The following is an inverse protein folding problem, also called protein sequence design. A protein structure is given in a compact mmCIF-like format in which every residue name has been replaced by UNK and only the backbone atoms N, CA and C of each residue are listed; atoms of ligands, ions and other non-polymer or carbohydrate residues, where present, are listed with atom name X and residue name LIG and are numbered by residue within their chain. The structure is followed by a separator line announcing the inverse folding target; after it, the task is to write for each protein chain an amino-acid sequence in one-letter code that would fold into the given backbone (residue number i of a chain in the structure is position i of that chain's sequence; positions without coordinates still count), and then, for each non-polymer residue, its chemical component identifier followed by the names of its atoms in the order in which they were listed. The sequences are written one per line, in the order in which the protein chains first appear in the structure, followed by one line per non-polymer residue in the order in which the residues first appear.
data_IF_828873878608
#
_entry.id   IF_828873878608
#
_cell.length_a   1.000
_cell.length_b   1.000
_cell.length_c   1.000
_cell.angle_alpha   90.00
_cell.angle_beta   90.00
_cell.angle_gamma   90.00
#
_symmetry.space_group_name_H-M   'P 1'
#
loop_
_entity.id
_entity.type
_entity.pdbx_description
1 polymer ?
#
# COMPACT_ATOMS: atom_id res chain seq x y z
N UNK A 1 7.81 1.01 3.41
CA UNK A 1 7.11 1.22 4.99
C UNK A 1 6.58 2.40 4.67
N UNK A 2 5.17 2.83 4.74
CA UNK A 2 4.17 3.72 4.61
C UNK A 2 4.96 4.49 6.24
N UNK A 3 4.83 5.50 6.11
CA UNK A 3 5.10 6.24 7.55
C UNK A 3 3.77 6.60 8.19
N UNK A 4 3.08 5.39 8.53
CA UNK A 4 2.15 5.55 9.50
C UNK A 4 2.54 5.78 10.96
N UNK A 5 2.50 7.59 11.08
CA UNK A 5 2.90 8.23 12.53
C UNK A 5 1.20 7.85 13.56
N UNK A 6 1.13 6.65 13.85
CA UNK A 6 -0.16 6.85 14.99
C UNK A 6 -0.89 7.28 14.50
N UNK A 7 -1.97 7.40 15.41
CA UNK A 7 -3.74 8.19 15.25
C UNK A 7 -3.35 9.85 15.81
N UNK A 8 -3.61 10.47 15.27
CA UNK A 8 -2.77 12.10 16.11
C UNK A 8 -4.08 12.91 15.84
N UNK A 9 -4.52 13.93 16.60
CA UNK A 9 -5.69 14.94 16.08
C UNK A 9 -5.34 15.94 15.24
N UNK A 10 -5.13 16.53 14.65
CA UNK A 10 -5.08 18.02 13.85
C UNK A 10 -3.87 18.76 14.73
N UNK A 11 -4.70 19.37 16.15
CA UNK A 11 -3.72 19.68 16.97
C UNK A 11 -2.23 19.33 17.03
N UNK A 12 -2.47 17.95 17.31
CA UNK A 12 -1.11 17.40 17.85
C UNK A 12 -0.05 17.06 16.62
N UNK A 13 -0.70 16.86 15.12
CA UNK A 13 0.02 16.85 13.92
C UNK A 13 0.86 17.84 13.83
N UNK A 14 2.45 17.44 13.93
CA UNK A 14 3.41 18.94 13.42
C UNK A 14 3.66 18.84 12.08
N UNK A 15 3.96 20.05 11.80
CA UNK A 15 4.35 20.41 10.23
C UNK A 15 5.36 19.38 9.97
N UNK A 16 6.48 19.10 10.73
CA UNK A 16 7.45 17.84 10.39
C UNK A 16 6.83 16.73 10.08
N UNK A 17 5.93 16.32 11.00
CA UNK A 17 5.34 14.49 11.18
C UNK A 17 4.51 14.55 9.71
N UNK A 18 4.00 15.40 9.50
CA UNK A 18 2.83 15.85 8.46
C UNK A 18 3.48 15.58 7.22
N UNK A 19 5.11 16.38 6.87
CA UNK A 19 5.89 16.44 5.95
C UNK A 19 6.43 15.09 5.83
N UNK A 20 7.52 14.35 6.82
CA UNK A 20 7.84 13.08 6.72
C UNK A 20 7.09 12.24 6.30
N UNK A 21 5.72 11.94 6.33
CA UNK A 21 4.85 11.20 5.95
C UNK A 21 4.76 10.86 4.38
N UNK A 22 4.51 12.55 3.77
CA UNK A 22 4.56 12.31 2.56
C UNK A 22 5.66 12.78 1.91
N UNK A 23 6.81 12.80 2.64
CA UNK A 23 8.47 12.83 1.76
C UNK A 23 8.58 11.14 1.50
N UNK A 24 8.34 10.42 2.72
CA UNK A 24 8.62 9.03 2.75
C UNK A 24 7.43 8.22 2.02
N UNK A 25 6.51 8.47 1.61
CA UNK A 25 5.76 7.82 0.79
C UNK A 25 5.64 8.33 -0.59
N UNK A 26 4.88 9.49 -1.03
CA UNK A 26 4.58 10.36 -1.65
C UNK A 26 6.42 10.13 -3.20
N UNK A 27 6.74 11.38 -2.29
CA UNK A 27 8.16 12.10 -3.16
C UNK A 27 9.04 10.58 -3.05
N UNK A 28 9.32 9.76 -2.16
CA UNK A 28 9.95 8.67 -2.27
C UNK A 28 10.15 7.94 -3.46
N UNK A 29 8.15 7.75 -3.65
CA UNK A 29 7.90 6.77 -5.12
C UNK A 29 8.13 7.79 -6.21
N UNK A 30 8.05 8.88 -6.11
CA UNK A 30 8.09 9.87 -7.41
C UNK A 30 10.18 9.89 -7.61
N UNK A 31 10.81 9.81 -6.74
CA UNK A 31 12.39 9.59 -6.89
C UNK A 31 12.75 7.77 -7.82
N UNK A 32 11.73 7.33 -7.04
CA UNK A 32 11.99 5.49 -7.51
C UNK A 32 11.48 5.73 -8.44
N UNK A 33 10.10 5.78 -9.03
CA UNK A 33 9.50 6.17 -10.14
C UNK A 33 10.29 6.90 -11.34
N UNK A 34 10.98 7.62 -11.04
CA UNK A 34 11.83 8.83 -12.03
C UNK A 34 13.15 8.02 -12.44
N UNK A 35 13.49 7.08 -11.23
CA UNK A 35 15.05 6.25 -11.71
C UNK A 35 14.60 5.09 -12.87
N UNK A 36 13.43 4.28 -12.29
CA UNK A 36 13.31 3.23 -13.01
C UNK A 36 12.59 2.86 -13.77
N UNK A 37 11.38 3.72 -14.19
CA UNK A 37 10.27 3.73 -15.28
C UNK A 37 10.98 3.89 -16.63
N UNK A 38 11.79 5.03 -16.72
CA UNK A 38 12.87 5.36 -18.07
C UNK A 38 13.33 4.33 -18.49
N UNK A 39 13.72 3.01 -17.45
CA UNK A 39 14.78 2.49 -17.86
C UNK A 39 14.04 1.00 -18.14
N UNK A 40 12.88 0.59 -17.66
CA UNK A 40 11.69 -0.29 -17.57
C UNK A 40 11.36 0.33 -19.30
N UNK A 41 10.80 1.19 -19.83
CA UNK A 41 10.39 1.62 -20.93
C UNK A 41 11.71 1.32 -22.13
N UNK A 42 13.21 1.96 -21.83
CA UNK A 42 13.96 1.55 -22.63
C UNK A 42 14.22 0.02 -22.99
N UNK A 43 13.71 -0.76 -22.15
CA UNK A 43 13.80 -2.40 -22.34
C UNK A 43 12.15 -2.57 -23.15
N UNK A 44 11.20 -1.91 -22.84
CA UNK A 44 9.77 -1.84 -23.91
C UNK A 44 8.82 -3.35 -22.39
N UNK A 45 9.78 -3.30 -21.76
CA UNK A 45 8.82 -4.16 -20.90
C UNK A 45 9.40 -3.87 -19.40
N UNK A 46 8.22 -4.19 -18.43
CA UNK A 46 8.49 -4.11 -16.59
C UNK A 46 7.17 -4.17 -16.21
N UNK A 47 7.41 -4.50 -14.57
CA UNK A 47 6.35 -3.94 -13.49
C UNK A 47 6.74 -3.32 -12.45
N UNK A 48 5.99 -2.35 -12.62
CA UNK A 48 6.18 -1.58 -11.34
C UNK A 48 4.81 -1.47 -10.14
N UNK A 49 5.35 -2.26 -9.36
CA UNK A 49 4.18 -2.57 -8.35
C UNK A 49 4.47 -1.74 -6.96
N UNK A 50 2.82 -0.87 -6.62
CA UNK A 50 3.05 0.13 -5.26
C UNK A 50 2.23 -0.50 -4.14
N UNK A 51 2.66 -0.91 -3.21
CA UNK A 51 1.78 -1.16 -1.93
C UNK A 51 1.19 0.13 -1.68
N UNK A 52 0.06 -0.01 -1.29
CA UNK A 52 -0.08 1.06 -1.02
C UNK A 52 -1.70 0.42 0.59
N UNK A 53 -2.72 1.37 1.17
CA UNK A 53 -3.58 1.46 2.22
C UNK A 53 -4.60 2.02 1.89
N UNK A 54 -5.55 1.54 2.67
CA UNK A 54 -6.94 1.95 2.14
C UNK A 54 -6.99 3.58 2.20
N UNK A 55 -5.86 4.06 3.35
CA UNK A 55 -5.79 5.66 3.77
C UNK A 55 -5.44 6.44 2.08
N UNK A 56 -5.52 5.72 0.95
CA UNK A 56 -5.31 6.53 -0.08
C UNK A 56 -6.66 6.30 -0.80
N UNK A 57 -7.57 5.86 -0.22
CA UNK A 57 -8.89 6.12 -1.11
C UNK A 57 -10.07 6.55 -0.44
N UNK A 58 -9.79 6.73 1.05
CA UNK A 58 -10.75 7.82 2.49
C UNK A 58 -9.63 8.22 3.44
N UNK A 59 -10.21 9.08 3.92
CA UNK A 59 -9.61 9.72 5.07
C UNK A 59 -10.10 9.42 6.19
N UNK A 60 -9.68 8.83 7.53
CA UNK A 60 -9.90 8.48 8.63
C UNK A 60 -9.38 10.12 9.27
N UNK A 61 -10.19 10.50 10.74
CA UNK A 61 -10.07 11.11 11.65
C UNK A 61 -8.49 10.77 12.28
N UNK A 62 -7.69 11.82 12.39
CA UNK A 62 -6.30 11.13 13.14
C UNK A 62 -5.09 10.92 12.17
N UNK A 63 -6.00 10.36 11.08
CA UNK A 63 -4.59 10.09 10.42
C UNK A 63 -4.53 10.64 8.93
N UNK A 64 -4.57 12.54 9.11
CA UNK A 64 -4.31 13.66 8.30
C UNK A 64 -2.61 13.04 7.49
N UNK A 65 -1.95 12.72 7.88
CA UNK A 65 -0.52 12.86 7.46
C UNK A 65 -0.35 11.51 6.58
N UNK A 66 -1.46 10.50 7.06
CA UNK A 66 -0.94 9.13 6.54
C UNK A 66 -1.69 8.76 5.50
N UNK A 67 -2.96 9.56 5.13
CA UNK A 67 -3.91 10.07 4.42
C UNK A 67 -3.65 10.28 2.66
N UNK A 68 -2.98 11.64 3.03
CA UNK A 68 -2.49 12.76 2.13
C UNK A 68 -1.37 12.08 1.32
N UNK A 69 -0.22 11.54 2.08
CA UNK A 69 0.46 10.52 1.30
C UNK A 69 0.09 9.52 0.94
N UNK A 70 -0.68 8.40 1.28
CA UNK A 70 -1.13 7.12 0.58
C UNK A 70 -2.29 7.80 -0.55
N UNK A 71 -2.88 8.92 -0.61
CA UNK A 71 -3.50 9.35 -1.74
C UNK A 71 -2.27 10.13 -2.90
N UNK A 72 -1.97 10.47 -2.32
CA UNK A 72 -0.60 11.24 -3.85
C UNK A 72 -0.16 9.89 -4.05
N UNK A 73 0.16 8.93 -3.37
CA UNK A 73 0.69 7.75 -4.33
C UNK A 73 -0.04 7.21 -5.20
N UNK A 74 -1.54 6.92 -4.54
CA UNK A 74 -2.41 6.58 -5.45
C UNK A 74 -2.62 7.18 -6.74
N UNK A 75 -2.39 8.69 -6.63
CA UNK A 75 -2.77 9.68 -7.86
C UNK A 75 -1.08 9.93 -8.53
N UNK A 76 -0.05 9.43 -7.97
CA UNK A 76 0.80 9.40 -8.63
C UNK A 76 0.90 8.18 -9.59
N UNK A 77 0.46 7.21 -9.41
CA UNK A 77 0.42 5.80 -9.81
C UNK A 77 -0.16 5.84 -10.88
N UNK A 78 -1.53 6.80 -10.48
CA UNK A 78 -2.54 6.95 -12.10
C UNK A 78 -1.81 7.72 -13.06
N UNK A 79 -0.52 8.94 -12.97
CA UNK A 79 -0.09 9.49 -13.57
C UNK A 79 0.92 8.54 -14.36
N UNK A 80 1.48 8.20 -13.41
CA UNK A 80 2.72 6.91 -14.49
C UNK A 80 2.21 6.03 -14.86
N UNK A 81 0.96 5.27 -14.90
CA UNK A 81 0.24 4.34 -15.58
C UNK A 81 -0.41 5.10 -16.83
N UNK A 82 -1.11 6.33 -16.68
CA UNK A 82 -1.31 7.03 -17.79
C UNK A 82 0.06 7.72 -19.44
N UNK A 83 1.70 7.65 -18.66
CA UNK A 83 2.08 7.94 -19.23
C UNK A 83 3.46 6.72 -19.93
N UNK A 84 3.27 5.55 -18.87
CA UNK A 84 4.21 4.21 -18.83
C UNK A 84 3.68 3.28 -19.54
N UNK A 85 2.27 3.12 -19.68
CA UNK A 85 1.70 1.92 -20.14
C UNK A 85 1.71 1.42 -21.29
N UNK A 86 1.33 2.85 -22.28
CA UNK A 86 1.54 2.66 -23.82
C UNK A 86 3.34 2.55 -24.20
N UNK A 87 3.76 2.51 -23.41
CA UNK A 87 5.51 2.20 -23.42
C UNK A 87 5.81 0.83 -22.90
N UNK A 88 5.03 0.06 -22.26
CA UNK A 88 5.22 -1.49 -22.37
C UNK A 88 5.54 -1.86 -20.35
N UNK A 89 5.12 -0.70 -19.61
CA UNK A 89 5.50 -0.56 -18.44
C UNK A 89 4.29 -1.04 -17.59
N UNK A 90 3.98 -2.09 -16.97
CA UNK A 90 2.99 -2.25 -16.12
C UNK A 90 2.68 -1.20 -14.74
N UNK A 91 1.85 -0.72 -14.55
CA UNK A 91 1.52 0.33 -13.29
C UNK A 91 0.59 -0.41 -12.47
N UNK A 92 1.05 -0.76 -11.32
CA UNK A 92 -0.12 -1.60 -10.35
C UNK A 92 0.06 -1.00 -9.24
N UNK A 93 -1.52 -0.47 -8.45
CA UNK A 93 -1.31 -0.15 -7.68
C UNK A 93 -2.33 -0.82 -6.93
N UNK A 94 -1.69 -1.35 -5.41
CA UNK A 94 -2.03 -2.54 -4.81
C UNK A 94 -2.37 -1.91 -2.75
N UNK A 95 -3.56 -1.83 -3.01
CA UNK A 95 -4.45 -1.68 -1.70
C UNK A 95 -4.26 -2.74 -0.66
N UNK A 96 -3.44 -2.42 0.47
CA UNK A 96 -3.78 -3.37 1.77
C UNK A 96 -5.14 -3.01 2.86
N UNK A 97 -6.32 -3.85 2.41
CA UNK A 97 -7.24 -3.45 3.15
C UNK A 97 -7.24 -4.81 4.56
N UNK A 98 -6.61 -4.40 5.70
CA UNK A 98 -6.22 -4.94 6.79
C UNK A 98 -5.24 -5.39 7.59
N UNK A 99 -4.89 -6.13 8.50
CA UNK A 99 -3.85 -5.82 9.35
C UNK A 99 -3.46 -7.39 8.41
N UNK A 100 -2.16 -7.17 8.43
CA UNK A 100 -0.90 -8.33 7.90
C UNK A 100 -0.46 -9.15 8.95
N UNK A 101 -0.36 -10.16 9.34
CA UNK A 101 0.02 -10.93 9.59
C UNK A 101 1.73 -11.28 9.85
N UNK A 102 2.64 -10.07 10.00
CA UNK A 102 3.64 -9.53 9.97
C UNK A 102 4.43 -9.16 11.05
N UNK A 103 5.12 -10.13 12.04
CA UNK A 103 5.65 -10.06 13.41
C UNK A 103 6.77 -8.86 13.06
N UNK A 104 7.13 -9.29 12.32
CA UNK A 104 8.49 -7.79 12.19
C UNK A 104 8.08 -6.34 11.63
N UNK A 105 6.86 -6.49 11.70
CA UNK A 105 5.99 -4.82 11.42
C UNK A 105 5.13 -4.62 12.34
N UNK A 106 4.27 -5.40 11.71
CA UNK A 106 2.97 -5.00 12.99
C UNK A 106 3.47 -5.61 14.42
N UNK A 107 3.73 -6.83 14.56
CA UNK A 107 4.33 -7.41 16.06
C UNK A 107 5.12 -6.02 16.68
N UNK A 108 5.90 -5.67 16.28
CA UNK A 108 7.32 -4.89 16.74
C UNK A 108 6.65 -3.48 17.33
N UNK A 109 5.34 -2.79 15.76
CA UNK A 109 4.33 -2.07 16.38
C UNK A 109 3.64 -1.91 18.19
N UNK A 110 2.94 -3.53 18.00
CA UNK A 110 1.78 -3.25 19.32
C UNK A 110 2.65 -4.23 20.31
N UNK A 111 3.58 -4.59 20.23
CA UNK A 111 4.28 -5.26 21.12
C UNK A 111 3.71 -7.32 20.78
N UNK A 112 4.89 -8.17 21.56
CA UNK A 112 4.69 -9.64 21.16
C UNK A 112 2.97 -9.72 21.66
N UNK A 113 2.20 -9.41 23.05
CA UNK A 113 1.50 -9.71 23.53
C UNK A 113 0.22 -9.49 23.17
N UNK A 114 -0.09 -7.87 22.92
CA UNK A 114 -1.50 -7.53 21.50
C UNK A 114 -1.71 -7.97 20.04
N UNK A 115 -0.08 -8.35 19.65
CA UNK A 115 0.21 -8.91 18.39
C UNK A 115 -0.37 -10.76 18.12
N UNK A 116 -0.14 -11.19 19.62
CA UNK A 116 -0.61 -12.41 19.85
C UNK A 116 -2.09 -12.64 20.01
N UNK A 117 -2.70 -11.70 20.98
CA UNK A 117 -3.48 -11.43 21.04
C UNK A 117 -5.17 -11.13 19.83
N UNK A 118 -4.20 -10.81 19.12
CA UNK A 118 -5.03 -10.31 17.87
C UNK A 118 -4.90 -11.41 16.63
N UNK A 119 -3.66 -12.21 16.73
CA UNK A 119 -3.80 -13.42 15.51
C UNK A 119 -4.55 -14.23 16.38
N UNK A 120 -4.91 -14.36 17.73
CA UNK A 120 -5.89 -15.37 18.35
C UNK A 120 -7.15 -14.73 18.40
N UNK A 121 -7.50 -13.60 17.92
CA UNK A 121 -8.76 -13.31 17.84
C UNK A 121 -8.94 -13.33 16.33
N UNK A 122 -8.28 -13.14 15.67
CA UNK A 122 -8.59 -12.42 13.98
C UNK A 122 -7.39 -13.71 13.14
N UNK A 123 -6.90 -14.33 13.85
CA UNK A 123 -5.98 -14.86 13.05
C UNK A 123 -6.35 -16.07 11.89
N UNK A 124 -5.61 -17.37 12.50
CA UNK A 124 -5.57 -18.48 11.40
C UNK A 124 -7.25 -19.31 11.53
N UNK A 125 -7.56 -19.30 12.32
CA UNK A 125 -9.36 -20.34 12.57
C UNK A 125 -10.17 -18.88 12.13
N UNK A 126 -9.90 -17.82 11.67
CA UNK A 126 -11.44 -17.22 11.21
C UNK A 126 -10.62 -16.23 9.65
N UNK A 127 -9.57 -16.54 9.50
CA UNK A 127 -8.29 -15.72 8.15
C UNK A 127 -8.83 -14.41 8.12
N UNK A 128 -9.04 -13.59 9.52
CA UNK A 128 -8.68 -12.24 9.55
C UNK A 128 -7.59 -11.76 10.02
N UNK A 129 -6.43 -12.57 9.12
CA UNK A 129 -5.23 -11.88 8.99
C UNK A 129 -4.36 -11.40 7.20
N UNK A 130 -4.39 -10.98 6.67
CA UNK A 130 -3.37 -11.17 5.40
C UNK A 130 -2.06 -11.58 5.65
N UNK A 131 -1.88 -12.87 4.74
CA UNK A 131 -0.94 -13.87 5.22
C UNK A 131 0.58 -13.24 4.23
N UNK A 132 1.51 -12.89 4.67
CA UNK A 132 2.26 -11.99 4.01
C UNK A 132 2.74 -12.86 2.59
N UNK A 133 2.97 -13.98 2.23
CA UNK A 133 3.05 -15.14 1.44
C UNK A 133 1.78 -15.03 0.59
N UNK A 134 0.35 -14.91 1.13
CA UNK A 134 -0.34 -14.11 -0.40
C UNK A 134 -0.85 -13.28 -0.82
N UNK A 135 -0.02 -12.35 -0.06
CA UNK A 135 0.07 -10.52 -0.92
C UNK A 135 1.47 -11.35 -2.02
N UNK A 136 2.67 -11.54 -1.61
CA UNK A 136 3.51 -12.26 -3.09
C UNK A 136 2.89 -12.98 -3.56
N UNK A 137 2.31 -13.57 -3.40
CA UNK A 137 1.13 -14.77 -5.03
C UNK A 137 0.67 -14.05 -5.70
N UNK A 138 0.03 -12.29 -5.23
CA UNK A 138 -0.53 -11.61 -6.01
C UNK A 138 0.41 -11.04 -6.67
N UNK A 139 1.13 -10.61 -5.84
CA UNK A 139 2.47 -9.42 -6.73
C UNK A 139 3.17 -10.42 -7.68
N UNK A 140 3.51 -11.44 -7.96
CA UNK A 140 3.87 -12.25 -8.45
C UNK A 140 2.99 -12.99 -9.99
N UNK A 141 1.47 -12.50 -9.53
CA UNK A 141 0.36 -12.83 -10.77
C UNK A 141 0.27 -11.78 -11.22
N UNK A 142 0.33 -10.60 -11.01
CA UNK A 142 0.65 -9.18 -11.62
C UNK A 142 1.78 -8.88 -12.43
N UNK A 143 3.05 -9.74 -11.82
CA UNK A 143 4.02 -8.98 -12.81
C UNK A 143 4.00 -9.95 -13.89
N UNK A 144 3.19 -11.48 -14.14
CA UNK A 144 3.43 -12.05 -14.99
C UNK A 144 1.63 -11.83 -16.08
N UNK A 145 1.11 -10.66 -15.79
CA UNK A 145 0.21 -10.72 -16.35
C UNK A 145 0.06 -10.38 -18.19
N UNK A 146 -0.84 -10.62 -18.90
CA UNK A 146 -0.27 -10.23 -20.47
C UNK A 146 -0.95 -8.59 -20.68
N UNK A 147 -0.41 -7.82 -21.66
CA UNK A 147 -0.18 -6.68 -21.83
C UNK A 147 -1.99 -6.06 -22.26
N UNK A 148 -2.35 -7.25 -22.56
CA UNK A 148 -4.10 -7.08 -22.87
C UNK A 148 -4.94 -6.80 -22.22
N UNK A 149 -4.46 -7.34 -20.35
CA UNK A 149 -5.18 -7.67 -19.23
C UNK A 149 -4.48 -7.21 -18.25
N UNK A 150 -3.76 -5.41 -18.02
CA UNK A 150 -3.15 -5.37 -16.99
C UNK A 150 -4.18 -5.12 -15.55
N UNK A 151 -3.87 -5.29 -15.01
CA UNK A 151 -4.63 -4.81 -13.72
C UNK A 151 -3.85 -3.40 -13.11
N UNK A 152 -4.71 -2.54 -13.10
CA UNK A 152 -3.64 -1.19 -12.66
C UNK A 152 -4.39 -0.85 -11.29
N UNK A 153 -5.48 -1.32 -10.53
CA UNK A 153 -5.35 -1.02 -9.49
C UNK A 153 -6.58 -2.58 -8.50
N UNK A 154 -5.97 -2.82 -7.40
CA UNK A 154 -6.73 -3.83 -6.95
C UNK A 154 -6.48 -3.84 -5.33
N UNK A 155 -7.67 -4.11 -4.46
CA UNK A 155 -7.73 -4.56 -3.10
C UNK A 155 -7.36 -6.10 -2.61
N UNK A 156 -6.61 -5.83 -1.48
CA UNK A 156 -6.50 -7.32 -0.19
C UNK A 156 -6.83 -6.82 0.43
N UNK A 157 -7.79 -8.30 0.80
CA UNK A 157 -8.12 -7.99 2.42
C UNK A 157 -8.70 -9.45 3.01
N UNK A 158 -8.13 -9.86 4.15
CA UNK A 158 -8.45 -10.42 4.78
C UNK A 158 -10.05 -11.80 4.19
N UNK A 159 -10.34 -12.39 4.76
CA UNK A 159 -11.64 -13.26 3.93
C UNK A 159 -12.56 -12.71 5.22
N UNK A 160 -12.57 -12.69 6.50
CA UNK A 160 -13.25 -12.77 8.09
C UNK A 160 -13.51 -10.91 7.75
N UNK A 161 -12.38 -10.17 7.54
CA UNK A 161 -12.62 -9.04 7.77
C UNK A 161 -13.40 -7.63 6.92
N UNK A 162 -13.71 -6.40 7.27
CA UNK A 162 -14.74 -5.86 6.70
C UNK A 162 -14.23 -4.94 5.68
N UNK A 163 -15.13 -4.85 4.38
CA UNK A 163 -14.26 -3.83 3.59
C UNK A 163 -14.57 -2.28 3.70
N UNK A 164 -13.16 -1.81 3.09
CA UNK A 164 -12.92 0.13 3.97
C UNK A 164 -14.33 0.80 3.46
N UNK A 165 -15.29 -0.04 2.86
CA UNK A 165 -16.55 0.98 1.72
C UNK A 165 -17.42 0.72 2.89
N UNK A 166 -17.38 -0.11 3.69
CA UNK A 166 -18.68 -0.54 4.61
C UNK A 166 -17.92 0.07 6.33
N UNK A 167 -17.22 0.69 6.46
CA UNK A 167 -16.95 1.39 7.94
C UNK A 167 -17.77 2.86 7.80
#
# INVERSE_FOLDING_TARGET
MGAQVGDRSLADTSYKTFELGWRMATFGLFRLASSVCPLMEKRGKGTFIVTSSTASVRGNGGQHSHAAAMGGRRMLCQSLNAEYSSKGVHIAHVIIDGAVDAPDTLGKMLGAEEFQKLRESKGMEHDGLILPDKIADTYYHLSQQHRSAWTHEIDIRAFSDMPWWNH
#
